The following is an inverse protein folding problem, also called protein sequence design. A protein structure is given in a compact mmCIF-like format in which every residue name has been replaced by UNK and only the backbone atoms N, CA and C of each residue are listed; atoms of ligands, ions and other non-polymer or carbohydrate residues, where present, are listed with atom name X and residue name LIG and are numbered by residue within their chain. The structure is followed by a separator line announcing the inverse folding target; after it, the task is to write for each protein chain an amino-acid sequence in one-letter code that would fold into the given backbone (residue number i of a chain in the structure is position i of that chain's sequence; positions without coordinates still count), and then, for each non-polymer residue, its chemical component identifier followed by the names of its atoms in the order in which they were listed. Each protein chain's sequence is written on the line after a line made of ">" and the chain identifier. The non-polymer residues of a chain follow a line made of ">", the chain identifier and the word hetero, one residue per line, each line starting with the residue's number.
data_IF_202511404824
#
_entry.id   IF_202511404824
#
_cell.length_a   1.000
_cell.length_b   1.000
_cell.length_c   1.000
_cell.angle_alpha   90.00
_cell.angle_beta   90.00
_cell.angle_gamma   90.00
#
_symmetry.space_group_name_H-M   'P 1'
#
loop_
_entity.id
_entity.type
_entity.pdbx_description
1 polymer ?
#
# COMPACT_ATOMS: atom_id res chain seq x y z
N UNK A 1 14.00 45.93 -51.19
CA UNK A 1 12.81 45.35 -50.18
C UNK A 1 13.64 44.17 -49.94
N UNK A 2 14.24 43.68 -48.53
CA UNK A 2 14.31 42.20 -47.92
C UNK A 2 14.45 42.58 -46.51
N UNK A 3 13.28 41.77 -45.97
CA UNK A 3 12.50 42.02 -44.53
C UNK A 3 13.65 40.65 -43.92
N UNK A 4 14.08 40.69 -42.61
CA UNK A 4 14.71 40.07 -42.02
C UNK A 4 13.77 39.63 -40.81
N UNK A 5 13.20 38.50 -41.21
CA UNK A 5 12.43 37.78 -40.04
C UNK A 5 13.52 37.07 -38.77
N UNK A 6 13.31 37.53 -37.82
CA UNK A 6 13.81 37.33 -36.93
C UNK A 6 13.00 35.90 -36.34
N UNK A 7 13.70 34.86 -35.93
CA UNK A 7 12.40 33.86 -35.21
C UNK A 7 13.02 33.81 -34.27
N UNK A 8 11.93 33.49 -33.62
CA UNK A 8 11.70 33.69 -31.78
C UNK A 8 11.90 32.55 -31.23
N UNK A 9 12.55 32.43 -30.39
CA UNK A 9 12.77 30.94 -29.67
C UNK A 9 11.23 30.09 -29.10
N UNK A 10 11.23 28.71 -29.41
CA UNK A 10 10.17 28.37 -29.07
C UNK A 10 10.43 28.04 -26.90
N UNK A 11 8.90 28.42 -26.36
CA UNK A 11 8.94 28.28 -25.30
C UNK A 11 9.46 26.84 -24.74
N UNK A 12 10.73 26.58 -24.03
CA UNK A 12 10.92 25.40 -23.35
C UNK A 12 9.26 25.20 -22.36
N UNK A 13 8.89 23.91 -22.96
CA UNK A 13 7.93 22.93 -21.83
C UNK A 13 8.69 23.01 -21.06
N UNK A 14 8.67 23.40 -19.16
CA UNK A 14 9.20 22.96 -18.38
C UNK A 14 8.10 21.56 -17.83
N UNK A 15 9.08 20.29 -18.20
CA UNK A 15 8.82 19.07 -17.89
C UNK A 15 8.01 19.35 -16.03
N UNK A 16 6.60 18.74 -15.81
CA UNK A 16 6.68 18.61 -14.56
C UNK A 16 7.34 18.06 -13.55
N UNK A 17 7.64 18.72 -12.59
CA UNK A 17 8.68 17.86 -11.28
C UNK A 17 7.53 16.93 -10.53
N UNK A 18 8.61 15.78 -10.69
CA UNK A 18 7.42 14.47 -10.02
C UNK A 18 7.37 14.47 -8.82
N UNK A 19 5.83 14.30 -8.40
CA UNK A 19 5.09 14.69 -7.01
C UNK A 19 5.95 13.88 -5.69
N UNK A 20 6.40 14.19 -4.78
CA UNK A 20 6.58 13.76 -3.64
C UNK A 20 6.32 11.96 -3.39
N UNK A 21 6.65 11.60 -3.12
CA UNK A 21 6.36 9.93 -3.33
C UNK A 21 4.86 9.81 -2.32
N UNK A 22 5.01 10.51 -1.15
CA UNK A 22 3.80 10.18 -0.42
C UNK A 22 2.68 10.79 -0.84
N UNK A 23 2.44 11.52 -1.86
CA UNK A 23 1.27 12.04 -2.94
C UNK A 23 1.04 11.05 -4.04
N UNK A 24 1.74 10.14 -4.59
CA UNK A 24 1.21 9.56 -5.09
C UNK A 24 0.70 8.14 -4.36
N UNK A 25 1.16 8.15 -3.51
CA UNK A 25 1.22 6.63 -3.04
C UNK A 25 -0.43 7.31 -2.09
N UNK A 26 -0.75 8.00 -1.86
CA UNK A 26 -2.07 8.71 -1.76
C UNK A 26 -2.77 8.83 -2.82
N UNK A 27 -2.58 8.85 -4.17
CA UNK A 27 -3.24 8.80 -5.34
C UNK A 27 -3.64 7.47 -6.07
N UNK A 28 -2.97 6.13 -5.53
CA UNK A 28 -3.17 4.64 -5.19
C UNK A 28 -5.10 4.48 -5.52
N UNK A 29 -5.82 3.92 -6.31
CA UNK A 29 -7.16 3.75 -6.54
C UNK A 29 -7.65 3.17 -5.30
N UNK A 30 -6.71 2.45 -4.08
CA UNK A 30 -7.39 1.85 -3.25
C UNK A 30 -7.04 2.84 -2.20
N UNK A 31 -6.96 3.56 -2.32
CA UNK A 31 -6.57 4.97 -1.26
C UNK A 31 -8.09 5.26 -0.43
N UNK A 32 -8.59 5.54 -0.87
CA UNK A 32 -10.11 6.01 -0.48
C UNK A 32 -10.86 4.79 0.28
N UNK A 33 -10.40 3.46 0.07
CA UNK A 33 -10.94 2.42 0.63
C UNK A 33 -10.19 1.97 1.44
N UNK A 34 -9.55 1.99 1.75
CA UNK A 34 -8.37 2.37 3.00
C UNK A 34 -8.97 2.63 4.31
N UNK A 35 -8.99 4.29 3.56
CA UNK A 35 -9.06 5.59 4.61
C UNK A 35 -10.03 4.85 5.41
N UNK A 36 -11.43 4.82 4.62
CA UNK A 36 -12.72 4.03 4.93
C UNK A 36 -12.54 3.09 5.81
N UNK A 37 -12.18 2.19 5.85
CA UNK A 37 -11.86 0.65 6.40
C UNK A 37 -11.27 1.39 7.64
N UNK A 38 -9.76 1.80 7.93
CA UNK A 38 -9.40 2.21 8.93
C UNK A 38 -10.21 3.37 9.84
N UNK A 39 -11.44 4.00 9.31
CA UNK A 39 -12.48 4.99 9.83
C UNK A 39 -13.49 3.95 10.47
N UNK A 40 -13.74 2.85 9.63
CA UNK A 40 -14.84 2.02 10.37
C UNK A 40 -14.61 1.40 12.07
N UNK A 41 -13.02 0.96 11.22
CA UNK A 41 -12.43 0.59 12.80
C UNK A 41 -12.20 1.38 14.20
N UNK A 42 -12.28 2.84 13.45
CA UNK A 42 -12.22 3.72 14.60
C UNK A 42 -13.77 4.36 14.91
N UNK A 43 -14.70 4.35 14.31
CA UNK A 43 -16.16 4.21 14.66
C UNK A 43 -16.12 2.47 15.95
N UNK A 44 -15.63 1.58 15.40
CA UNK A 44 -15.80 0.71 16.44
C UNK A 44 -15.30 0.83 17.40
N UNK A 45 -14.59 2.01 17.64
CA UNK A 45 -13.37 2.06 18.71
C UNK A 45 -12.36 1.07 18.85
N UNK A 46 -11.72 0.57 17.90
CA UNK A 46 -10.75 0.17 17.88
C UNK A 46 -9.35 1.14 18.08
N UNK A 47 -8.52 0.59 18.70
CA UNK A 47 -7.09 1.43 19.04
C UNK A 47 -5.78 0.83 18.38
N UNK A 48 -6.28 -0.74 18.10
CA UNK A 48 -5.39 -1.09 17.69
C UNK A 48 -5.46 -1.92 16.48
N UNK A 49 -5.03 -1.89 14.75
CA UNK A 49 -4.79 -2.12 13.73
C UNK A 49 -3.75 -3.58 13.26
N UNK A 50 -4.19 -4.49 12.82
CA UNK A 50 -3.43 -5.11 11.82
C UNK A 50 -3.31 -5.58 10.37
N UNK A 51 -2.58 -5.21 9.85
CA UNK A 51 -2.62 -4.80 7.83
C UNK A 51 -1.53 -6.12 7.74
N UNK A 52 -1.88 -6.44 6.54
CA UNK A 52 -1.32 -7.64 5.37
C UNK A 52 -0.76 -6.76 3.87
N UNK A 53 -0.28 -6.58 3.84
CA UNK A 53 0.59 -6.22 1.89
C UNK A 53 0.96 -7.01 1.34
N UNK A 54 -0.06 -8.00 0.41
CA UNK A 54 0.24 -9.30 -0.18
C UNK A 54 1.02 -8.65 -1.99
N UNK A 55 2.25 -9.11 -2.13
CA UNK A 55 2.97 -7.95 -3.37
C UNK A 55 3.37 -6.56 -2.92
N UNK A 56 4.03 -6.59 -1.61
CA UNK A 56 4.08 -4.97 -1.58
C UNK A 56 5.44 -4.64 -1.64
N UNK A 57 5.89 -4.94 -2.95
CA UNK A 57 7.05 -4.22 -3.47
C UNK A 57 8.00 -3.83 -2.22
N UNK A 58 8.29 -2.26 -2.54
CA UNK A 58 9.31 -1.82 -1.71
C UNK A 58 8.28 -1.42 -0.09
N UNK A 59 7.12 -1.61 0.03
CA UNK A 59 6.64 -1.27 1.21
C UNK A 59 5.89 -0.23 1.12
N UNK A 60 6.01 0.02 -0.05
CA UNK A 60 5.66 1.92 -0.01
C UNK A 60 4.44 2.40 0.33
N UNK A 61 3.18 1.36 -0.41
CA UNK A 61 2.01 1.59 0.94
C UNK A 61 1.67 1.18 2.28
N UNK A 62 2.04 0.18 2.40
CA UNK A 62 1.91 -0.43 3.80
C UNK A 62 2.32 0.70 4.87
N UNK A 63 3.68 1.48 4.74
CA UNK A 63 4.47 1.92 5.33
C UNK A 63 2.97 3.52 5.59
N UNK A 64 2.67 3.92 4.79
CA UNK A 64 1.94 5.04 4.52
C UNK A 64 0.49 5.42 4.83
N UNK A 65 0.43 3.54 4.87
CA UNK A 65 -1.43 3.39 5.53
C UNK A 65 -0.73 3.18 6.86
N UNK A 66 -0.23 2.58 7.61
CA UNK A 66 0.21 2.74 8.75
C UNK A 66 0.77 3.86 9.51
N UNK A 67 1.16 4.43 8.67
CA UNK A 67 1.56 6.34 9.42
C UNK A 67 0.43 6.77 9.13
N UNK A 68 -0.97 6.59 8.30
CA UNK A 68 -2.06 7.10 8.41
C UNK A 68 -3.30 6.77 9.40
N UNK A 69 -2.90 5.50 9.63
CA UNK A 69 -3.51 4.85 10.72
C UNK A 69 -2.93 5.80 12.12
N UNK A 70 -2.09 5.48 12.12
CA UNK A 70 -1.04 6.16 13.19
C UNK A 70 -1.49 8.15 13.54
N UNK A 71 -2.14 8.47 12.01
CA UNK A 71 -2.58 9.66 12.36
C UNK A 71 -4.14 10.09 12.91
N UNK A 72 -4.60 8.70 12.59
CA UNK A 72 -6.14 8.88 12.88
C UNK A 72 -6.19 8.72 14.21
N UNK A 73 -5.57 8.13 15.32
CA UNK A 73 -4.81 7.76 16.41
C UNK A 73 -5.28 6.39 16.74
N UNK A 74 -4.81 5.33 16.01
CA UNK A 74 -4.32 3.90 16.27
C UNK A 74 -3.24 3.80 17.55
N UNK A 75 -3.28 3.03 18.42
CA UNK A 75 -1.76 3.22 19.36
C UNK A 75 -1.52 1.95 19.20
N UNK A 76 -1.58 1.00 18.28
CA UNK A 76 -1.15 -0.29 17.87
C UNK A 76 -0.85 -0.52 16.63
N UNK A 77 -0.12 -0.72 15.37
CA UNK A 77 -0.34 -0.91 14.40
C UNK A 77 0.54 -2.10 14.22
N UNK A 78 0.15 -2.79 13.57
CA UNK A 78 1.20 -3.93 13.14
C UNK A 78 0.77 -4.14 11.48
N UNK A 79 2.05 -4.30 11.01
CA UNK A 79 2.01 -4.05 9.09
C UNK A 79 3.23 -5.50 8.87
N UNK A 80 2.51 -6.14 8.12
CA UNK A 80 3.41 -7.29 7.69
C UNK A 80 3.28 -7.05 5.81
N UNK A 81 4.23 -6.83 5.19
CA UNK A 81 4.68 -6.76 3.64
C UNK A 81 5.11 -8.49 2.91
N UNK A 82 4.43 -8.52 2.48
CA UNK A 82 5.09 -9.98 1.55
C UNK A 82 5.52 -9.51 -0.22
N UNK A 83 6.66 -10.30 -0.50
CA UNK A 83 6.82 -10.17 -1.49
C UNK A 83 7.87 -11.00 -2.29
N UNK A 84 8.06 -11.47 -3.34
CA UNK A 84 9.16 -12.74 -3.94
C UNK A 84 10.50 -11.97 -4.15
N UNK A 85 10.40 -10.73 -4.27
CA UNK A 85 11.90 -9.89 -5.23
C UNK A 85 12.69 -9.74 -3.43
N UNK A 86 13.62 -10.25 -3.31
CA UNK A 86 14.99 -10.13 -2.08
C UNK A 86 15.15 -8.49 -2.54
N UNK A 87 15.77 -7.92 -3.61
CA UNK A 87 16.22 -6.40 -4.15
C UNK A 87 14.38 -4.97 -3.59
N UNK A 88 13.52 -6.19 -3.63
CA UNK A 88 12.01 -5.10 -3.13
C UNK A 88 11.80 -5.19 -1.30
N UNK A 89 12.14 -6.68 -0.81
CA UNK A 89 11.88 -6.28 0.91
C UNK A 89 13.41 -5.79 1.71
N UNK A 90 14.53 -5.97 0.64
CA UNK A 90 15.91 -4.98 1.12
C UNK A 90 15.45 -3.76 0.99
N UNK A 91 14.72 -3.02 0.22
CA UNK A 91 14.41 -1.93 0.11
C UNK A 91 13.16 -1.22 1.09
N UNK A 92 12.19 -2.27 1.54
CA UNK A 92 11.56 -2.30 2.16
C UNK A 92 11.50 -1.86 3.87
N UNK A 93 12.57 -3.01 4.11
CA UNK A 93 13.06 -2.94 5.07
C UNK A 93 14.11 -1.83 5.87
N UNK A 94 14.79 -1.49 4.80
CA UNK A 94 15.21 -0.69 4.96
C UNK A 94 14.53 1.25 4.64
N UNK A 95 13.15 1.41 4.60
CA UNK A 95 12.29 2.13 4.59
C UNK A 95 11.59 2.07 6.07
N UNK A 96 11.22 0.93 6.34
CA UNK A 96 11.02 0.52 7.41
C UNK A 96 11.83 1.16 8.88
N UNK A 97 12.70 0.71 8.44
CA UNK A 97 13.92 0.84 9.85
C UNK A 97 13.96 2.39 9.82
N UNK A 98 13.52 3.36 8.84
CA UNK A 98 13.58 4.97 8.94
C UNK A 98 12.53 5.21 9.83
N UNK A 99 11.83 4.48 9.86
CA UNK A 99 9.87 4.65 10.44
C UNK A 99 10.20 4.91 12.03
N UNK A 100 10.39 5.83 12.94
CA UNK A 100 10.67 5.93 14.43
C UNK A 100 9.59 6.37 15.00
N UNK A 101 8.66 5.45 15.50
CA UNK A 101 7.27 5.69 16.05
C UNK A 101 6.52 3.93 16.78
N UNK A 102 6.71 4.43 17.95
CA UNK A 102 6.67 3.02 18.85
C UNK A 102 5.35 2.44 18.84
N UNK A 103 4.44 3.36 18.37
CA UNK A 103 2.80 2.63 18.15
C UNK A 103 2.63 1.83 16.39
N UNK A 104 4.02 1.65 15.84
CA UNK A 104 4.33 1.36 14.52
C UNK A 104 4.98 0.22 14.45
N UNK A 105 4.69 -0.98 14.54
CA UNK A 105 5.39 -2.39 14.15
C UNK A 105 5.46 -2.69 12.40
N UNK A 106 6.72 -2.80 11.84
CA UNK A 106 6.67 -3.27 10.18
C UNK A 106 7.12 -4.56 10.17
N UNK A 107 7.15 -5.20 9.78
CA UNK A 107 7.45 -6.54 9.31
C UNK A 107 7.62 -6.52 7.68
N UNK A 108 8.74 -7.11 6.80
CA UNK A 108 8.84 -7.69 5.14
C UNK A 108 9.39 -8.88 5.42
N UNK A 109 8.59 -9.99 4.60
CA UNK A 109 8.93 -11.33 4.70
C UNK A 109 9.10 -11.42 2.85
N UNK A 110 10.43 -12.05 2.82
CA UNK A 110 10.36 -12.60 1.41
C UNK A 110 10.20 -14.40 1.65
N UNK A 111 8.72 -14.69 0.98
CA UNK A 111 8.02 -15.87 1.35
C UNK A 111 7.17 -16.17 0.79
N UNK A 112 7.20 -17.08 0.23
CA UNK A 112 5.66 -18.28 -0.45
C UNK A 112 4.32 -16.83 -0.20
N UNK A 113 4.11 -16.38 -0.86
CA UNK A 113 2.32 -15.86 -1.22
C UNK A 113 1.20 -16.25 -0.42
N UNK A 114 1.13 -17.72 -1.20
CA UNK A 114 -0.18 -18.24 -0.72
C UNK A 114 0.08 -19.07 0.76
N UNK A 115 1.28 -19.56 1.33
CA UNK A 115 1.84 -20.76 2.47
C UNK A 115 1.57 -19.03 3.74
N UNK A 116 2.20 -17.63 3.09
CA UNK A 116 2.07 -16.75 4.12
C UNK A 116 0.71 -16.20 4.99
N UNK A 117 -0.05 -16.27 3.67
CA UNK A 117 -1.29 -16.20 3.85
C UNK A 117 -2.18 -17.08 4.46
N UNK A 118 -1.97 -18.68 4.01
CA UNK A 118 -2.58 -19.58 5.30
C UNK A 118 -2.29 -19.22 6.65
N UNK A 119 -1.16 -18.59 6.89
CA UNK A 119 -0.83 -18.76 8.19
C UNK A 119 -1.57 -17.72 8.99
N UNK A 120 -1.50 -16.29 7.32
CA UNK A 120 -2.63 -15.39 8.50
C UNK A 120 -4.22 -15.72 9.00
N UNK A 121 -4.60 -16.69 7.79
CA UNK A 121 -5.53 -17.37 8.23
C UNK A 121 -6.13 -18.19 9.66
N UNK A 122 -5.13 -18.29 10.51
CA UNK A 122 -4.91 -18.49 11.92
C UNK A 122 -5.36 -17.44 12.45
N UNK A 123 -4.83 -16.21 12.22
CA UNK A 123 -5.00 -15.38 13.14
C UNK A 123 -5.45 -14.05 12.25
N UNK A 124 -6.51 -13.85 11.09
CA UNK A 124 -6.84 -12.95 10.01
C UNK A 124 -6.37 -11.43 10.59
N UNK A 125 -5.77 -10.70 9.42
CA UNK A 125 -5.73 -9.58 9.74
C UNK A 125 -6.57 -8.31 9.92
N UNK A 126 -7.34 -7.24 9.92
CA UNK A 126 -8.07 -6.25 10.25
C UNK A 126 -7.90 -6.07 8.60
N UNK A 127 -7.22 -5.90 7.97
CA UNK A 127 -6.76 -5.29 6.14
C UNK A 127 -5.91 -5.74 5.78
N UNK A 128 -6.35 -6.43 4.28
CA UNK A 128 -5.44 -6.82 3.77
C UNK A 128 -5.29 -6.49 2.25
N UNK A 129 -4.49 -5.97 2.07
CA UNK A 129 -3.76 -5.05 0.77
C UNK A 129 -3.30 -5.95 -0.45
N UNK A 130 -3.76 -5.99 -1.62
CA UNK A 130 -3.55 -7.02 -2.46
C UNK A 130 -3.59 -6.28 -4.15
N UNK A 131 -2.42 -6.53 -4.79
CA UNK A 131 -2.56 -5.75 -6.25
C UNK A 131 -2.75 -6.71 -7.02
N UNK A 132 -3.43 -8.23 -7.15
CA UNK A 132 -3.56 -9.24 -8.01
C UNK A 132 -4.61 -9.40 -9.00
N UNK A 133 -5.54 -8.20 -8.80
CA UNK A 133 -6.64 -7.73 -9.45
C UNK A 133 -7.47 -9.12 -9.57
N UNK A 134 -8.37 -9.03 -10.96
CA UNK A 134 -9.36 -10.17 -11.14
C UNK A 134 -9.17 -11.27 -11.24
N UNK A 135 -8.05 -11.70 -11.29
CA UNK A 135 -7.67 -12.72 -11.37
C UNK A 135 -7.33 -14.08 -10.24
N UNK A 136 -7.50 -13.64 -9.05
CA UNK A 136 -7.48 -14.57 -7.88
C UNK A 136 -8.56 -15.90 -8.00
N UNK A 137 -9.22 -15.62 -8.95
CA UNK A 137 -10.54 -16.89 -9.44
C UNK A 137 -9.35 -17.73 -9.71
N UNK A 138 -8.65 -17.72 -10.79
CA UNK A 138 -7.43 -17.97 -12.30
C UNK A 138 -6.44 -18.76 -11.46
N UNK A 139 -6.09 -17.88 -10.16
CA UNK A 139 -4.68 -18.24 -9.43
C UNK A 139 -4.83 -19.21 -8.26
N UNK A 140 -6.56 -19.38 -8.39
CA UNK A 140 -6.79 -20.26 -7.02
C UNK A 140 -6.62 -19.31 -5.36
N UNK A 141 -6.07 -18.03 -5.71
CA UNK A 141 -5.71 -17.43 -4.33
C UNK A 141 -6.91 -16.45 -3.80
N UNK A 142 -8.60 -16.73 -4.39
CA UNK A 142 -9.38 -15.83 -3.59
C UNK A 142 -9.75 -16.73 -2.47
N UNK A 143 -9.66 -17.51 -2.05
CA UNK A 143 -10.37 -18.25 -0.58
C UNK A 143 -9.79 -18.10 0.45
N UNK A 144 -8.00 -17.88 -0.50
CA UNK A 144 -6.89 -17.83 0.90
C UNK A 144 -6.99 -16.49 1.31
N UNK A 145 -7.26 -15.59 0.20
CA UNK A 145 -7.19 -13.79 0.32
C UNK A 145 -8.31 -13.85 1.44
N UNK A 146 -9.63 -14.15 0.89
CA UNK A 146 -10.56 -13.87 1.55
C UNK A 146 -10.76 -14.48 3.28
N UNK A 147 -9.76 -15.81 3.52
CA UNK A 147 -9.47 -15.89 4.80
C UNK A 147 -8.71 -15.49 5.50
N UNK A 148 -7.38 -14.91 4.82
CA UNK A 148 -6.29 -14.21 5.40
C UNK A 148 -6.85 -12.73 6.36
N UNK A 149 -7.75 -12.31 5.67
CA UNK A 149 -8.23 -10.96 6.48
C UNK A 149 -9.90 -10.98 6.54
N UNK A 150 -10.16 -9.76 7.96
CA UNK A 150 -11.50 -9.11 7.48
C UNK A 150 -12.48 -8.40 6.61
N UNK A 151 -10.87 -8.04 6.09
CA UNK A 151 -11.34 -6.92 5.00
C UNK A 151 -10.45 -7.15 4.24
N UNK A 152 -10.74 -7.78 2.51
CA UNK A 152 -9.54 -7.45 1.21
C UNK A 152 -9.93 -6.17 0.44
N UNK A 153 -8.89 -5.62 0.48
CA UNK A 153 -8.76 -4.03 -0.56
C UNK A 153 -7.90 -4.38 -2.00
N UNK A 154 -8.37 -4.88 -3.01
CA UNK A 154 -8.08 -5.17 -4.05
C UNK A 154 -7.79 -4.02 -5.24
N UNK A 155 -6.62 -4.38 -6.39
CA UNK A 155 -6.91 -3.24 -7.64
C UNK A 155 -8.25 -3.81 -8.29
N UNK A 156 -8.38 -2.88 -8.00
CA UNK A 156 -10.05 -2.72 -9.47
C UNK A 156 -11.25 -2.85 -8.44
N UNK A 157 -11.35 -2.99 -6.88
CA UNK A 157 -12.77 -3.01 -6.12
C UNK A 157 -12.97 -1.07 -6.04
N UNK A 158 -13.36 -0.77 -7.21
CA UNK A 158 -13.87 0.73 -7.15
C UNK A 158 -15.31 -0.05 -6.86
N UNK A 159 -15.86 0.58 -6.40
CA UNK A 159 -17.56 0.47 -6.17
C UNK A 159 -18.46 0.90 -6.73
N UNK A 160 -19.20 -0.42 -7.62
CA UNK A 160 -19.86 0.19 -8.79
C UNK A 160 -21.21 1.01 -7.76
#
# INVERSE_FOLDING_TARGET
>A
MRTAARIAPAAQRIAPRPAPIRRAVRADPRWPQIVAALQALRDARRHAVRIVDADCACGTLLIEVARHARAMGFTAIEGRGIDGSPAMIGRARAAAARLHDPAIGLSFDMTDMRGALLQEAEAPADLLLWHGGRDADATGMAAVLAAAATRLIADGDSAA
#
